data_IF_478332710821
#
_entry.id   IF_478332710821
#
_cell.length_a   1.000
_cell.length_b   1.000
_cell.length_c   1.000
_cell.angle_alpha   90.00
_cell.angle_beta   90.00
_cell.angle_gamma   90.00
#
_symmetry.space_group_name_H-M   'P 1'
#
loop_
_entity.id
_entity.type
_entity.pdbx_description
1 polymer ?
#
# COMPACT_ATOMS: atom_id res chain seq x y z
N UNK A 1 5.98 28.28 -12.91
CA UNK A 1 4.88 26.80 -13.47
C UNK A 1 5.55 26.24 -12.03
N UNK A 2 4.28 25.18 -11.46
CA UNK A 2 4.50 24.35 -10.46
C UNK A 2 4.80 22.90 -11.70
N UNK A 3 5.72 22.14 -11.05
CA UNK A 3 6.16 21.25 -12.27
C UNK A 3 5.78 20.08 -11.03
N UNK A 4 4.94 18.88 -11.35
CA UNK A 4 4.17 17.79 -11.72
C UNK A 4 4.80 16.46 -11.81
N UNK A 5 5.23 16.07 -10.86
CA UNK A 5 6.52 14.62 -11.33
C UNK A 5 5.52 13.48 -11.81
N UNK A 6 5.53 12.90 -13.22
CA UNK A 6 4.96 11.70 -12.67
C UNK A 6 5.57 10.49 -12.70
N UNK A 7 4.86 9.49 -11.54
CA UNK A 7 5.51 8.50 -11.19
C UNK A 7 4.81 7.12 -11.92
N UNK A 8 3.54 7.41 -12.57
CA UNK A 8 2.70 6.70 -13.38
C UNK A 8 2.30 7.41 -14.29
N UNK A 9 1.21 6.63 -15.14
CA UNK A 9 0.41 6.97 -15.71
C UNK A 9 -1.01 8.11 -15.30
N UNK A 10 -1.47 7.35 -13.99
CA UNK A 10 -2.13 7.85 -13.24
C UNK A 10 -2.01 8.42 -12.20
N UNK A 11 -0.62 8.81 -11.89
CA UNK A 11 -0.15 9.43 -10.49
C UNK A 11 0.82 10.19 -10.80
N UNK A 12 0.69 11.32 -10.40
CA UNK A 12 1.45 12.27 -10.29
C UNK A 12 1.71 12.95 -8.84
N UNK A 13 3.36 13.52 -8.64
CA UNK A 13 3.35 13.98 -7.08
C UNK A 13 3.92 15.45 -7.51
N UNK A 14 3.90 16.05 -6.44
CA UNK A 14 4.26 17.15 -6.20
C UNK A 14 4.53 17.59 -4.69
N UNK A 15 5.55 19.00 -4.93
CA UNK A 15 5.73 19.50 -3.16
C UNK A 15 4.05 20.08 -2.91
N UNK A 16 4.41 21.57 -2.02
CA UNK A 16 3.30 22.08 -1.31
C UNK A 16 2.40 22.68 -2.64
N UNK A 17 1.23 22.72 -2.32
CA UNK A 17 -0.08 23.65 -3.39
C UNK A 17 -0.27 24.56 -2.61
N UNK A 18 -0.75 25.83 -3.08
CA UNK A 18 -1.51 26.91 -2.69
C UNK A 18 -2.90 26.91 -3.20
N UNK A 19 -3.84 27.56 -2.90
CA UNK A 19 -5.41 27.74 -3.37
C UNK A 19 -5.11 27.87 -4.57
N UNK A 20 -4.50 28.93 -4.92
CA UNK A 20 -3.74 29.44 -6.70
C UNK A 20 -3.55 28.19 -7.44
N UNK A 21 -2.75 27.35 -7.02
CA UNK A 21 -2.47 25.89 -7.57
C UNK A 21 -3.67 25.43 -7.92
N UNK A 22 -4.96 25.14 -7.56
CA UNK A 22 -5.45 24.75 -7.48
C UNK A 22 -6.81 24.86 -9.04
N UNK A 23 -7.06 25.69 -9.80
CA UNK A 23 -7.27 25.88 -10.56
C UNK A 23 -6.78 25.20 -11.92
N UNK A 24 -5.66 25.51 -11.84
CA UNK A 24 -3.94 25.42 -12.81
C UNK A 24 -4.19 23.60 -12.59
N UNK A 25 -4.40 22.80 -11.61
CA UNK A 25 -4.18 21.56 -11.53
C UNK A 25 -5.56 20.99 -12.01
N UNK A 26 -6.60 21.41 -12.05
CA UNK A 26 -7.89 21.21 -12.46
C UNK A 26 -7.76 21.50 -14.29
N UNK A 27 -7.34 22.42 -14.68
CA UNK A 27 -7.56 22.28 -16.27
C UNK A 27 -6.28 21.77 -16.61
N UNK A 28 -5.38 21.18 -16.02
CA UNK A 28 -4.05 20.13 -16.46
C UNK A 28 -5.14 19.12 -16.69
N UNK A 29 -6.15 18.36 -16.58
CA UNK A 29 -6.72 17.26 -16.33
C UNK A 29 -6.99 16.87 -15.08
N UNK A 30 -5.76 16.91 -13.94
CA UNK A 30 -5.98 15.97 -13.08
C UNK A 30 -7.74 15.96 -12.43
N UNK A 31 -8.25 14.65 -12.01
CA UNK A 31 -9.90 14.57 -11.27
C UNK A 31 -9.46 14.35 -9.81
N UNK A 32 -8.21 14.13 -9.04
CA UNK A 32 -8.26 14.58 -7.71
C UNK A 32 -6.94 14.50 -6.88
N UNK A 33 -6.86 15.02 -5.94
CA UNK A 33 -6.00 15.54 -5.07
C UNK A 33 -5.99 14.41 -3.87
N UNK A 34 -4.51 14.00 -3.28
CA UNK A 34 -4.36 13.18 -1.90
C UNK A 34 -2.97 14.85 -1.16
N UNK A 35 -3.58 14.77 -0.51
CA UNK A 35 -2.66 15.44 0.16
C UNK A 35 -1.83 14.76 1.90
N UNK A 36 -0.80 14.63 1.64
CA UNK A 36 -0.11 13.50 2.77
C UNK A 36 0.63 14.63 3.42
N UNK A 37 0.49 16.01 3.50
CA UNK A 37 0.83 16.52 4.31
C UNK A 37 -0.20 17.25 5.77
N UNK A 38 0.43 17.04 7.14
CA UNK A 38 -0.56 17.01 8.09
C UNK A 38 -0.48 18.44 8.30
N UNK A 39 -2.03 18.70 9.00
CA UNK A 39 -1.69 20.39 8.54
C UNK A 39 -1.08 21.09 9.98
N UNK A 40 -1.00 22.39 10.30
CA UNK A 40 -0.13 22.99 10.93
C UNK A 40 1.27 22.93 10.96
N UNK A 41 2.13 22.42 10.08
CA UNK A 41 3.29 21.91 9.93
C UNK A 41 4.20 23.07 9.39
N UNK A 42 3.15 24.44 8.75
CA UNK A 42 3.93 25.72 9.02
C UNK A 42 2.70 26.53 9.13
N UNK A 43 2.99 28.03 9.43
CA UNK A 43 1.73 29.06 9.46
C UNK A 43 1.05 29.49 8.12
N UNK A 44 1.97 29.51 7.15
CA UNK A 44 1.14 29.78 5.84
C UNK A 44 0.59 28.99 5.39
N UNK A 45 0.96 27.64 5.80
CA UNK A 45 0.09 26.23 5.34
C UNK A 45 -1.24 26.66 4.40
N UNK A 46 -1.63 25.98 3.26
CA UNK A 46 -3.41 26.10 3.38
C UNK A 46 -3.74 25.04 4.00
N UNK A 47 -5.13 24.99 4.91
CA UNK A 47 -5.43 24.01 5.44
C UNK A 47 -6.12 23.08 4.71
N UNK A 48 -5.98 21.64 5.07
CA UNK A 48 -6.78 20.52 4.00
C UNK A 48 -8.46 20.89 3.86
N UNK A 49 -8.93 21.14 5.20
CA UNK A 49 -10.18 22.21 4.80
C UNK A 49 -10.47 23.13 3.52
N UNK A 50 -9.84 24.01 3.68
CA UNK A 50 -9.94 25.29 2.96
C UNK A 50 -9.05 24.72 1.55
N UNK A 51 -7.91 23.30 0.92
CA UNK A 51 -7.71 22.92 0.35
C UNK A 51 -8.74 22.12 -0.34
N UNK A 52 -9.71 21.67 0.52
CA UNK A 52 -10.96 20.43 0.18
C UNK A 52 -12.20 21.60 -0.55
N UNK A 53 -12.36 22.66 0.06
CA UNK A 53 -13.72 23.36 -0.01
C UNK A 53 -12.68 24.04 -1.68
N UNK A 54 -11.97 24.89 -1.71
CA UNK A 54 -11.41 24.97 -3.34
C UNK A 54 -11.45 23.68 -4.82
N UNK A 55 -10.71 22.88 -4.12
CA UNK A 55 -11.01 21.52 -5.25
C UNK A 55 -11.95 21.12 -5.62
N UNK A 56 -13.17 21.37 -4.55
CA UNK A 56 -14.62 20.93 -5.22
C UNK A 56 -15.67 21.96 -5.92
N UNK A 57 -14.75 23.12 -5.88
CA UNK A 57 -15.08 24.24 -6.38
C UNK A 57 -14.90 24.11 -7.93
N UNK A 58 -13.71 23.43 -8.34
CA UNK A 58 -13.19 23.00 -9.65
C UNK A 58 -13.18 21.33 -10.13
N UNK A 59 -14.18 20.78 -9.42
CA UNK A 59 -14.80 19.49 -9.41
C UNK A 59 -13.73 18.55 -9.23
N UNK A 60 -12.70 18.94 -8.44
CA UNK A 60 -11.81 17.62 -8.07
C UNK A 60 -11.99 16.84 -7.15
N UNK A 61 -11.80 15.83 -6.60
CA UNK A 61 -12.07 15.60 -5.33
C UNK A 61 -10.69 15.60 -4.50
N UNK A 62 -10.73 15.51 -3.27
CA UNK A 62 -9.66 15.83 -2.48
C UNK A 62 -10.03 14.99 -1.05
N UNK A 63 -8.47 14.11 -0.80
CA UNK A 63 -8.77 13.33 0.08
C UNK A 63 -7.26 13.61 0.64
N UNK A 64 -7.65 13.44 2.23
CA UNK A 64 -6.24 13.83 3.31
C UNK A 64 -6.01 12.88 4.08
N UNK A 65 -5.19 11.94 3.72
CA UNK A 65 -4.08 11.43 4.14
C UNK A 65 -2.88 11.65 4.80
N UNK A 66 -2.91 12.45 6.05
CA UNK A 66 -1.57 13.04 6.47
C UNK A 66 -0.86 11.85 6.72
N UNK A 67 0.75 11.63 6.75
CA UNK A 67 1.55 11.17 6.57
C UNK A 67 2.81 11.89 7.63
N UNK A 68 3.60 11.50 8.65
CA UNK A 68 4.83 11.85 9.16
C UNK A 68 6.02 11.28 8.48
N UNK A 69 6.93 11.95 8.37
CA UNK A 69 8.16 12.22 7.61
C UNK A 69 8.94 10.51 8.20
N UNK A 70 9.16 9.64 7.79
CA UNK A 70 9.93 8.34 8.96
C UNK A 70 9.02 7.76 9.69
N UNK A 71 7.83 8.29 9.73
CA UNK A 71 6.74 7.26 10.61
C UNK A 71 6.06 6.67 9.44
N UNK A 72 5.84 6.53 8.56
CA UNK A 72 4.69 5.83 7.54
C UNK A 72 4.60 4.27 7.70
N UNK A 73 3.46 3.81 8.16
CA UNK A 73 3.17 2.46 8.86
C UNK A 73 2.90 1.55 8.08
N UNK A 74 2.24 0.59 7.90
CA UNK A 74 1.11 -0.37 6.93
C UNK A 74 -0.29 0.22 6.18
N UNK A 75 -0.78 0.49 7.86
CA UNK A 75 -2.06 1.33 7.20
C UNK A 75 -1.98 2.30 6.50
N UNK A 76 -1.01 3.41 6.14
CA UNK A 76 -0.69 4.13 5.27
C UNK A 76 -0.31 4.10 4.19
N UNK A 77 0.01 2.92 3.79
CA UNK A 77 0.23 2.30 2.40
C UNK A 77 -0.92 1.83 2.04
N UNK A 78 -1.82 1.22 2.67
CA UNK A 78 -2.93 0.32 2.38
C UNK A 78 -4.15 1.59 2.36
N UNK A 79 -4.28 2.53 3.08
CA UNK A 79 -5.25 3.31 2.71
C UNK A 79 -4.64 4.40 1.58
N UNK A 80 -3.36 4.95 0.94
CA UNK A 80 -2.90 5.27 -0.09
C UNK A 80 -3.26 4.28 -0.91
N UNK A 81 -3.23 3.22 -0.91
CA UNK A 81 -3.03 2.21 -2.44
C UNK A 81 -4.63 2.13 -2.58
N UNK A 82 -5.43 1.95 -1.81
CA UNK A 82 -6.84 2.06 -1.30
C UNK A 82 -7.80 3.18 -2.18
N UNK A 83 -7.11 4.62 -2.03
CA UNK A 83 -7.50 6.03 -2.82
C UNK A 83 -6.99 5.39 -4.24
N UNK A 84 -5.67 5.12 -4.69
CA UNK A 84 -5.70 5.21 -5.91
C UNK A 84 -6.35 4.36 -6.32
N UNK A 85 -7.12 3.47 -5.74
CA UNK A 85 -8.08 2.22 -6.60
C UNK A 85 -9.20 2.73 -6.62
N UNK A 86 -9.76 3.74 -6.03
CA UNK A 86 -11.09 4.23 -5.98
C UNK A 86 -11.36 5.66 -7.05
N UNK A 87 -10.39 6.26 -6.42
CA UNK A 87 -10.14 8.13 -7.10
C UNK A 87 -10.75 7.97 -8.45
N UNK A 88 -11.16 8.89 -9.09
CA UNK A 88 -10.94 9.25 -10.49
C UNK A 88 -9.31 9.48 -11.07
N UNK A 89 -8.72 9.20 -11.81
CA UNK A 89 -7.46 9.44 -12.22
C UNK A 89 -7.61 10.49 -13.43
N UNK A 90 -6.48 11.08 -13.73
CA UNK A 90 -4.97 11.00 -13.01
C UNK A 90 -5.40 11.46 -11.63
N UNK A 91 -4.40 10.84 -10.19
CA UNK A 91 -4.37 11.31 -9.28
C UNK A 91 -2.77 12.46 -9.09
N UNK A 92 -3.10 13.39 -7.69
CA UNK A 92 -2.01 14.57 -7.99
C UNK A 92 -2.60 14.14 -6.50
N UNK A 93 -0.63 13.77 -5.93
CA UNK A 93 -0.63 13.69 -4.55
C UNK A 93 0.41 14.73 -4.55
N UNK A 94 0.31 15.38 -2.89
CA UNK A 94 1.23 16.40 -3.07
C UNK A 94 1.56 16.46 -1.29
N UNK A 95 2.79 16.86 -0.66
CA UNK A 95 2.90 17.01 0.57
C UNK A 95 3.72 18.47 0.78
N UNK A 96 4.55 18.78 1.49
CA UNK A 96 5.46 19.69 1.85
C UNK A 96 6.70 19.41 0.41
N UNK A 97 7.27 18.49 0.26
CA UNK A 97 8.30 18.49 -0.81
C UNK A 97 8.31 17.46 -1.73
N UNK A 98 6.80 16.52 -1.86
CA UNK A 98 6.53 15.42 -2.19
C UNK A 98 6.91 14.34 -2.26
N UNK A 99 8.18 14.42 -1.10
CA UNK A 99 9.02 12.56 -0.81
C UNK A 99 7.84 11.95 0.17
N UNK A 100 7.08 12.58 0.29
CA UNK A 100 6.27 11.54 1.83
C UNK A 100 5.24 10.77 0.51
N UNK A 101 4.78 11.17 -0.72
CA UNK A 101 3.64 10.68 -1.40
C UNK A 101 4.80 10.35 -2.44
N UNK A 102 5.74 10.05 -3.01
CA UNK A 102 6.92 9.46 -3.45
C UNK A 102 6.56 8.27 -2.91
N UNK A 103 7.47 8.11 -1.56
CA UNK A 103 7.43 7.80 -0.44
C UNK A 103 6.53 6.08 -0.25
N UNK A 104 5.09 6.96 -0.01
CA UNK A 104 3.75 6.05 -0.47
C UNK A 104 3.35 4.84 -1.35
N UNK A 105 4.26 5.53 -2.43
CA UNK A 105 3.67 4.95 -4.39
C UNK A 105 4.83 4.43 -3.78
N UNK A 106 5.97 4.02 -3.60
CA UNK A 106 7.37 3.15 -3.40
C UNK A 106 6.68 1.94 -2.45
N UNK A 107 5.93 2.42 -1.41
CA UNK A 107 5.84 1.51 -0.31
C UNK A 107 4.63 0.40 -1.39
N UNK A 108 3.83 0.95 -1.51
CA UNK A 108 2.62 0.54 -1.84
C UNK A 108 2.72 -0.18 -3.26
N UNK A 109 3.83 0.08 -4.38
CA UNK A 109 4.41 -0.87 -5.53
C UNK A 109 4.92 -2.04 -5.04
N UNK A 110 5.64 -1.99 -3.64
CA UNK A 110 6.68 -3.00 -3.35
C UNK A 110 6.12 -4.29 -3.08
N UNK A 111 4.73 -4.30 -3.11
CA UNK A 111 4.47 -5.54 -3.76
C UNK A 111 4.54 -6.64 -4.78
N UNK A 112 4.07 -5.44 -5.92
CA UNK A 112 3.93 -5.82 -7.43
C UNK A 112 5.32 -5.55 -7.80
N UNK A 113 6.21 -4.57 -8.00
CA UNK A 113 7.08 -4.42 -8.72
C UNK A 113 8.88 -4.49 -7.71
N UNK A 114 9.76 -4.79 -8.28
CA UNK A 114 11.18 -4.94 -7.66
C UNK A 114 11.63 -3.80 -7.40
N UNK A 115 12.66 -3.77 -6.33
CA UNK A 115 12.62 -2.41 -5.56
C UNK A 115 13.76 -1.62 -6.50
N UNK A 116 14.73 -1.85 -7.41
CA UNK A 116 15.88 -1.26 -8.32
C UNK A 116 14.02 -0.72 -9.45
N UNK A 117 12.95 -1.42 -9.29
CA UNK A 117 12.00 -0.31 -10.70
C UNK A 117 11.35 0.51 -10.33
N UNK A 118 11.27 0.37 -8.52
CA UNK A 118 10.65 1.58 -7.85
C UNK A 118 11.16 2.92 -7.78
N UNK A 119 12.17 2.30 -7.22
CA UNK A 119 13.37 3.69 -7.25
C UNK A 119 14.19 4.65 -8.69
N UNK A 120 14.12 3.64 -9.61
CA UNK A 120 14.30 4.17 -10.74
C UNK A 120 13.19 5.08 -11.08
N UNK A 121 12.08 4.53 -10.97
CA UNK A 121 10.99 5.50 -11.36
C UNK A 121 11.23 6.71 -10.43
N UNK A 122 11.12 6.92 -9.36
CA UNK A 122 11.13 7.78 -8.73
C UNK A 122 12.30 8.89 -8.44
N UNK A 123 13.43 8.12 -8.97
CA UNK A 123 14.64 8.67 -9.21
C UNK A 123 14.67 9.64 -10.15
N UNK A 124 13.58 8.86 -12.03
CA UNK A 124 13.52 9.74 -12.66
C UNK A 124 12.77 10.97 -12.76
N UNK A 125 11.40 10.83 -11.63
CA UNK A 125 10.89 11.98 -10.69
C UNK A 125 11.29 13.12 -10.38
N UNK A 126 12.59 12.86 -9.81
CA UNK A 126 13.42 13.81 -9.10
C UNK A 126 13.42 13.67 -7.52
N UNK A 127 12.99 12.07 -6.93
CA UNK A 127 13.37 11.28 -6.10
C UNK A 127 13.59 10.98 -5.27
N UNK A 128 15.13 10.69 -4.64
CA UNK A 128 15.86 9.63 -4.15
C UNK A 128 15.14 9.10 -3.03
N UNK A 129 15.36 8.21 -2.86
CA UNK A 129 14.42 6.72 -2.36
C UNK A 129 15.11 6.24 -1.77
N UNK A 130 16.68 5.69 -2.22
CA UNK A 130 17.49 4.27 -2.12
C UNK A 130 17.56 4.39 -0.58
N UNK A 131 17.40 5.31 0.56
CA UNK A 131 17.19 5.05 2.13
C UNK A 131 15.78 4.02 2.20
N UNK A 132 15.02 3.99 1.54
CA UNK A 132 13.68 2.93 1.27
C UNK A 132 14.15 1.53 1.44
N UNK A 133 15.28 1.48 0.31
CA UNK A 133 15.48 -0.16 -0.39
C UNK A 133 15.15 -0.93 1.03
N UNK A 134 15.85 -1.28 1.69
CA UNK A 134 15.59 -2.37 2.87
C UNK A 134 14.10 -2.59 3.34
N UNK A 135 13.46 -1.40 3.05
CA UNK A 135 11.78 -1.54 3.51
C UNK A 135 11.02 -2.24 2.61
N UNK A 136 11.36 -1.97 1.45
CA UNK A 136 11.00 -2.18 0.18
C UNK A 136 11.21 -3.95 -0.39
N UNK A 137 12.44 -4.48 -0.13
CA UNK A 137 12.61 -5.74 0.22
C UNK A 137 12.01 -6.32 0.85
N UNK A 138 12.13 -5.78 2.39
CA UNK A 138 11.02 -6.73 3.49
C UNK A 138 9.67 -6.96 3.23
N UNK A 139 9.24 -6.05 2.50
CA UNK A 139 7.52 -6.13 1.48
C UNK A 139 7.47 -6.67 0.54
N UNK A 140 8.49 -7.04 -0.35
CA UNK A 140 8.60 -7.84 -1.59
C UNK A 140 8.51 -9.01 -0.63
N UNK A 141 9.69 -9.67 -0.08
CA UNK A 141 9.51 -10.94 0.96
C UNK A 141 8.16 -11.36 1.60
N UNK A 142 7.40 -10.34 2.26
CA UNK A 142 6.33 -10.89 2.67
C UNK A 142 5.13 -11.52 2.30
N UNK A 143 5.08 -10.56 0.87
CA UNK A 143 3.97 -11.32 -0.42
C UNK A 143 4.65 -12.43 -0.67
N UNK A 144 5.94 -12.58 -1.10
CA UNK A 144 6.51 -13.79 -1.35
C UNK A 144 6.70 -15.30 -0.64
N UNK A 145 6.70 -14.75 0.94
CA UNK A 145 6.57 -15.66 2.14
C UNK A 145 5.05 -16.09 2.18
N UNK A 146 3.96 -15.27 1.66
CA UNK A 146 2.61 -15.25 2.14
C UNK A 146 1.94 -15.83 0.66
N UNK A 147 2.83 -16.48 -0.05
CA UNK A 147 1.84 -17.92 -0.75
C UNK A 147 1.28 -18.75 0.29
N UNK A 148 0.21 -18.68 -0.13
CA UNK A 148 -0.95 -19.72 0.53
C UNK A 148 -0.57 -20.89 0.22
N UNK A 149 -0.12 -22.05 1.15
CA UNK A 149 0.30 -23.34 1.39
C UNK A 149 -0.99 -23.34 0.60
N UNK A 150 -1.08 -24.78 -0.56
CA UNK A 150 -1.81 -24.90 -1.40
C UNK A 150 -1.63 -26.56 -0.91
N UNK A 151 -3.04 -27.24 -0.20
CA UNK A 151 -3.14 -28.42 0.23
C UNK A 151 -4.28 -29.40 -0.89
N UNK A 152 -3.76 -30.26 -1.24
CA UNK A 152 -4.84 -31.09 -2.06
C UNK A 152 -5.96 -31.46 -0.82
N UNK A 153 -5.67 -31.81 0.14
CA UNK A 153 -6.49 -32.29 1.45
C UNK A 153 -6.36 -31.57 2.66
N UNK A 154 -7.10 -31.02 3.05
CA UNK A 154 -7.19 -30.67 4.81
C UNK A 154 -8.41 -31.60 5.45
N UNK A 155 -7.24 -31.86 7.10
CA UNK A 155 -7.91 -32.99 7.84
C UNK A 155 -8.49 -32.19 8.61
N UNK A 156 -9.70 -31.59 9.51
CA UNK A 156 -9.57 -30.89 10.55
C UNK A 156 -10.00 -31.70 11.59
N UNK A 157 -8.73 -31.16 13.01
CA UNK A 157 -8.86 -32.44 14.05
C UNK A 157 -7.69 -33.05 14.06
N UNK A 158 -6.61 -32.72 15.01
CA UNK A 158 -5.49 -33.06 15.24
C UNK A 158 -4.99 -34.32 16.19
N UNK A 159 -6.57 -34.73 16.48
CA UNK A 159 -6.82 -35.85 17.30
C UNK A 159 -6.21 -37.34 16.86
N UNK A 160 -6.57 -38.76 17.08
CA UNK A 160 -6.37 -39.82 16.65
C UNK A 160 -6.73 -40.21 15.67
N UNK A 161 -8.23 -39.88 15.32
CA UNK A 161 -8.78 -40.15 14.19
C UNK A 161 -8.42 -38.67 13.03
N UNK A 162 -7.85 -38.14 13.04
CA UNK A 162 -7.24 -37.08 12.40
C UNK A 162 -5.92 -37.60 11.84
N UNK A 163 -5.09 -38.03 12.65
CA UNK A 163 -4.10 -38.15 12.38
C UNK A 163 -4.31 -40.06 11.63
N UNK A 164 -4.84 -40.50 12.32
CA UNK A 164 -4.87 -41.82 11.39
C UNK A 164 -5.37 -41.67 9.91
N UNK A 165 -6.52 -40.53 9.67
CA UNK A 165 -7.15 -40.29 8.64
C UNK A 165 -5.66 -40.20 7.66
N UNK A 166 -4.80 -38.86 7.94
CA UNK A 166 -3.91 -38.46 7.30
C UNK A 166 -2.74 -39.52 6.76
N UNK A 167 -2.91 -40.35 7.66
CA UNK A 167 -1.66 -41.51 7.68
C UNK A 167 -2.26 -42.25 6.51
N UNK A 168 -3.23 -43.14 6.66
CA UNK A 168 -3.93 -43.83 5.61
C UNK A 168 -4.30 -43.06 4.07
N UNK A 169 -4.63 -41.73 3.92
CA UNK A 169 -4.77 -41.37 2.67
C UNK A 169 -3.15 -40.67 2.06
N UNK A 170 -2.01 -40.62 3.02
CA UNK A 170 -0.56 -40.15 2.36
C UNK A 170 -0.19 -41.93 2.28
N UNK A 171 -0.30 -42.84 2.77
CA UNK A 171 -0.03 -44.05 2.30
C UNK A 171 -0.83 -44.46 1.15
N UNK A 172 -1.94 -44.50 0.86
CA UNK A 172 -3.07 -44.63 -0.55
C UNK A 172 -2.18 -43.75 -1.86
N UNK A 173 -1.92 -42.73 -1.50
CA UNK A 173 -1.71 -41.51 -2.27
C UNK A 173 -0.43 -40.32 -1.86
N UNK A 174 0.91 -41.11 -2.12
CA UNK A 174 2.37 -40.32 -1.29
C UNK A 174 2.33 -39.24 -2.22
N UNK A 175 1.89 -38.84 -3.05
CA UNK A 175 1.80 -37.43 -4.11
C UNK A 175 1.19 -36.04 -3.42
N UNK A 176 0.12 -36.91 -2.06
CA UNK A 176 -0.44 -35.46 -2.09
C UNK A 176 -0.07 -35.11 -1.13
N UNK A 177 -0.36 -33.26 -1.08
CA UNK A 177 -0.18 -32.61 -0.35
C UNK A 177 -1.16 -32.43 0.85
N UNK A 178 -0.91 -32.36 2.24
CA UNK A 178 -1.92 -32.29 3.50
C UNK A 178 -1.57 -31.58 4.45
N UNK A 179 -2.45 -31.15 4.66
CA UNK A 179 -2.26 -30.09 6.19
C UNK A 179 -3.20 -31.05 7.38
N UNK A 180 -3.01 -31.16 8.19
CA UNK A 180 -4.02 -31.27 9.54
C UNK A 180 -3.55 -29.57 10.59
N UNK A 181 -4.98 -29.22 10.55
CA UNK A 181 -5.37 -28.34 11.22
C UNK A 181 -6.21 -28.46 12.35
N UNK A 182 -5.67 -28.22 13.87
CA UNK A 182 -6.41 -28.61 15.24
C UNK A 182 -6.79 -27.21 15.83
N UNK A 183 -8.12 -26.92 15.84
CA UNK A 183 -8.87 -25.37 16.73
C UNK A 183 -8.63 -25.69 17.85
N UNK A 184 -8.67 -26.18 18.70
CA UNK A 184 -8.42 -26.62 20.32
C UNK A 184 -6.62 -26.45 20.57
N UNK A 185 -6.49 -25.63 21.52
CA UNK A 185 -5.41 -25.45 22.66
C UNK A 185 -5.22 -26.20 23.34
N UNK A 186 -6.16 -27.29 23.62
CA UNK A 186 -5.94 -28.01 25.05
C UNK A 186 -6.45 -29.35 24.37
N UNK A 187 -6.00 -30.24 24.88
CA UNK A 187 -6.12 -31.84 24.15
C UNK A 187 -6.00 -32.94 25.43
N UNK A 188 -6.83 -33.42 26.09
CA UNK A 188 -7.33 -34.24 26.43
C UNK A 188 -7.17 -35.45 25.92
N UNK A 189 -5.68 -35.80 26.01
CA UNK A 189 -5.17 -37.52 25.71
C UNK A 189 -6.07 -38.53 26.45
N UNK A 190 -6.66 -39.26 25.52
CA UNK A 190 -7.19 -40.63 25.89
C UNK A 190 -6.55 -42.05 25.40
N UNK A 191 -5.69 -42.54 25.61
CA UNK A 191 -4.84 -43.99 25.53
C UNK A 191 -5.86 -44.67 24.12
N UNK A 192 -5.45 -44.61 22.92
CA UNK A 192 -6.36 -45.74 22.33
C UNK A 192 -5.67 -46.85 22.13
#
# INVERSE_FOLDING_TARGET
MTNYASLTSGLSVTGQISAEDIPAIAARGFKSIINNRPDGEEYAQLSSTDAAAAAREHGLEYHYLPVVPGKITEADVAAFSELLAQLPQPVLAHCRSGTRSASLWALSEATQRAADEIIATCSQAGYDLNALRPRLLARQAQVAGAAIPTYDVLVVGGGTAGISVAASVLKRRPGLKLAIIEPREIHYYQAG
#
